data_IF_427358863586
#
_entry.id   IF_427358863586
#
_cell.length_a   1.000
_cell.length_b   1.000
_cell.length_c   1.000
_cell.angle_alpha   90.00
_cell.angle_beta   90.00
_cell.angle_gamma   90.00
#
_symmetry.space_group_name_H-M   'P 1'
#
loop_
_entity.id
_entity.type
_entity.pdbx_description
1 polymer ?
#
# COMPACT_ATOMS: atom_id res chain seq x y z
N UNK A 1 -6.99 -14.15 -3.28
CA UNK A 1 -7.10 -12.99 -3.75
C UNK A 1 -6.28 -11.82 -4.30
N UNK A 2 -5.14 -11.46 -3.39
CA UNK A 2 -4.94 -10.48 -4.50
C UNK A 2 -4.02 -10.52 -5.54
N UNK A 3 -3.55 -11.75 -5.48
CA UNK A 3 -2.78 -12.20 -6.95
C UNK A 3 -3.49 -12.32 -8.38
N UNK A 4 -4.88 -12.56 -8.02
CA UNK A 4 -5.76 -12.69 -8.78
C UNK A 4 -6.26 -11.02 -9.49
N UNK A 5 -6.06 -10.10 -8.59
CA UNK A 5 -6.33 -8.63 -8.40
C UNK A 5 -5.01 -8.36 -9.26
N UNK A 6 -3.95 -8.45 -8.94
CA UNK A 6 -3.07 -7.94 -9.73
C UNK A 6 -2.93 -8.18 -10.89
N UNK A 7 -2.90 -9.35 -11.40
CA UNK A 7 -2.57 -9.96 -12.44
C UNK A 7 -3.83 -9.58 -13.60
N UNK A 8 -5.13 -9.31 -13.11
CA UNK A 8 -6.29 -9.04 -14.06
C UNK A 8 -6.09 -7.51 -13.91
N UNK A 9 -5.64 -6.49 -12.79
CA UNK A 9 -5.92 -5.25 -13.17
C UNK A 9 -4.27 -4.66 -13.10
N UNK A 10 -3.51 -4.80 -12.91
CA UNK A 10 -2.29 -4.69 -12.69
C UNK A 10 -1.47 -4.94 -14.07
N UNK A 11 -1.77 -6.26 -14.97
CA UNK A 11 -0.95 -7.03 -15.80
C UNK A 11 0.34 -7.88 -15.26
N UNK A 12 0.37 -7.91 -13.73
CA UNK A 12 1.92 -8.46 -13.09
C UNK A 12 1.25 -10.31 -13.51
N UNK A 13 2.29 -10.56 -14.53
CA UNK A 13 1.96 -12.20 -14.43
C UNK A 13 2.90 -12.40 -13.74
N UNK A 14 1.43 -13.17 -13.05
CA UNK A 14 1.90 -14.59 -11.53
C UNK A 14 1.17 -16.06 -11.53
N UNK A 15 0.67 -15.93 -12.96
CA UNK A 15 -0.08 -17.28 -13.24
C UNK A 15 1.14 -18.38 -13.35
N UNK A 16 1.50 -19.36 -13.02
CA UNK A 16 2.27 -20.35 -13.10
C UNK A 16 3.29 -20.10 -11.91
N UNK A 17 3.61 -19.16 -11.55
CA UNK A 17 5.10 -18.92 -10.31
C UNK A 17 4.21 -19.57 -9.18
N UNK A 18 5.16 -20.32 -8.15
CA UNK A 18 5.20 -20.09 -6.89
C UNK A 18 5.90 -18.88 -5.91
N UNK A 19 3.87 -18.58 -5.85
CA UNK A 19 4.56 -17.01 -4.45
C UNK A 19 4.73 -17.41 -2.79
N UNK A 20 5.74 -16.92 -2.26
CA UNK A 20 5.68 -17.21 -1.49
C UNK A 20 5.94 -16.00 -0.44
N UNK A 21 4.94 -15.79 0.26
CA UNK A 21 4.94 -14.18 1.56
C UNK A 21 4.86 -14.59 2.82
N UNK A 22 5.86 -14.11 3.25
CA UNK A 22 5.89 -13.84 5.10
C UNK A 22 5.45 -12.05 5.78
N UNK A 23 5.09 -12.84 6.70
CA UNK A 23 5.49 -11.06 7.93
C UNK A 23 6.62 -11.63 8.69
N UNK A 24 8.10 -10.51 8.07
CA UNK A 24 8.79 -10.85 9.41
C UNK A 24 7.97 -10.02 10.58
N UNK A 25 9.66 -11.30 11.63
CA UNK A 25 8.93 -10.95 13.04
C UNK A 25 8.25 -12.42 13.17
N UNK A 26 7.61 -12.86 12.55
CA UNK A 26 6.89 -13.62 12.57
C UNK A 26 5.11 -13.51 13.16
N UNK A 27 4.97 -12.14 13.16
CA UNK A 27 3.97 -11.43 13.09
C UNK A 27 2.70 -12.14 12.53
N UNK A 28 1.41 -12.10 13.02
CA UNK A 28 0.38 -12.27 12.24
C UNK A 28 -0.52 -11.22 12.00
N UNK A 29 -1.05 -10.85 10.99
CA UNK A 29 -1.88 -9.91 10.85
C UNK A 29 -3.35 -10.37 10.41
N UNK A 30 -4.03 -9.67 10.70
CA UNK A 30 -5.40 -10.33 10.64
C UNK A 30 -6.36 -8.85 10.11
N UNK A 31 -6.06 -8.00 9.19
CA UNK A 31 -6.95 -6.80 9.29
C UNK A 31 -6.60 -6.28 7.61
N UNK A 32 -8.35 -5.88 7.02
CA UNK A 32 -8.05 -5.45 5.47
C UNK A 32 -6.54 -4.75 5.28
N UNK A 33 -6.65 -3.56 5.95
CA UNK A 33 -5.07 -3.09 6.10
C UNK A 33 -3.69 -3.23 5.14
N UNK A 34 -3.73 -4.53 5.74
CA UNK A 34 -2.30 -5.17 5.40
C UNK A 34 -2.24 -5.38 3.70
N UNK A 35 -3.66 -5.67 2.79
CA UNK A 35 -3.87 -5.84 1.70
C UNK A 35 -2.65 -4.82 0.64
N UNK A 36 -2.26 -3.63 0.80
CA UNK A 36 -1.79 -2.74 0.27
C UNK A 36 -0.46 -2.79 0.14
N UNK A 37 -0.05 -3.18 1.43
CA UNK A 37 1.36 -3.29 1.81
C UNK A 37 1.81 -4.99 0.95
N UNK A 38 0.58 -5.71 1.22
CA UNK A 38 1.05 -6.91 0.26
C UNK A 38 1.25 -7.16 -1.20
N UNK A 39 0.19 -6.11 -1.65
CA UNK A 39 0.33 -5.95 -2.77
C UNK A 39 1.85 -4.93 -3.72
N UNK A 40 2.19 -4.41 -2.78
CA UNK A 40 3.05 -3.88 -2.97
C UNK A 40 4.37 -4.59 -3.23
N UNK A 41 4.23 -5.86 -2.24
CA UNK A 41 5.68 -6.27 -1.88
C UNK A 41 5.49 -7.24 -3.05
N UNK A 42 4.37 -7.60 -3.39
CA UNK A 42 4.61 -8.58 -4.66
C UNK A 42 4.72 -7.97 -5.92
N UNK A 43 4.10 -6.73 -6.37
CA UNK A 43 4.83 -6.19 -7.49
C UNK A 43 6.21 -6.32 -7.38
N UNK A 44 6.93 -5.65 -6.12
CA UNK A 44 8.18 -5.64 -6.05
C UNK A 44 8.70 -6.90 -6.44
N UNK A 45 8.58 -7.66 -5.66
CA UNK A 45 9.24 -9.10 -5.93
C UNK A 45 9.00 -9.77 -7.58
N UNK A 46 8.08 -8.89 -8.30
CA UNK A 46 7.72 -9.20 -9.80
C UNK A 46 7.98 -8.77 -10.61
N UNK A 47 8.55 -7.42 -10.39
CA UNK A 47 9.32 -6.58 -11.52
C UNK A 47 10.90 -6.34 -10.89
N UNK A 48 10.76 -6.35 -9.83
CA UNK A 48 12.81 -6.22 -9.50
C UNK A 48 13.07 -5.03 -9.17
N UNK A 49 11.81 -4.46 -8.87
CA UNK A 49 11.74 -3.12 -8.45
C UNK A 49 11.58 -2.84 -7.11
N UNK A 50 12.67 -2.37 -5.99
CA UNK A 50 12.60 -2.22 -5.01
C UNK A 50 11.31 -0.85 -4.51
N UNK A 51 10.43 -1.65 -3.42
CA UNK A 51 9.99 -0.75 -2.84
C UNK A 51 10.50 0.59 -1.98
N UNK A 52 10.82 1.77 -1.45
CA UNK A 52 11.48 2.45 -0.66
C UNK A 52 11.36 2.30 0.49
N UNK A 53 12.61 2.27 1.48
CA UNK A 53 13.04 2.11 2.72
C UNK A 53 12.38 2.89 3.84
N UNK A 54 11.98 3.72 3.43
CA UNK A 54 11.06 5.14 3.92
C UNK A 54 9.24 5.30 3.84
N UNK A 55 9.03 4.39 3.28
CA UNK A 55 7.73 4.46 2.50
C UNK A 55 7.41 3.25 3.63
N UNK A 56 5.57 3.81 3.89
CA UNK A 56 4.89 2.44 4.59
C UNK A 56 3.36 2.14 3.76
N UNK A 57 2.92 1.34 3.56
CA UNK A 57 1.68 1.17 2.73
C UNK A 57 0.20 1.05 3.90
N UNK A 58 -0.25 1.27 3.40
CA UNK A 58 -1.87 0.79 4.21
C UNK A 58 -2.84 1.05 3.02
N UNK A 59 -4.20 0.14 3.20
CA UNK A 59 -5.27 0.02 2.20
C UNK A 59 -6.03 -1.04 2.30
N UNK A 60 -7.39 -1.13 2.00
CA UNK A 60 -7.87 -2.48 1.56
C UNK A 60 -7.69 -2.66 0.46
N UNK A 61 -7.82 -3.58 -0.76
CA UNK A 61 -7.80 -3.81 -1.93
C UNK A 61 -9.28 -4.76 -2.46
N UNK A 62 -9.63 -3.75 -3.13
CA UNK A 62 -11.05 -4.86 -3.10
C UNK A 62 -10.81 -5.53 -4.97
N UNK A 63 -11.86 -6.49 -5.20
CA UNK A 63 -11.44 -7.07 -6.47
C UNK A 63 -11.69 -6.37 -7.38
N UNK A 64 -12.05 -5.12 -7.68
CA UNK A 64 -12.20 -4.56 -8.80
C UNK A 64 -10.92 -3.44 -8.93
N UNK A 65 -9.74 -3.68 -8.20
CA UNK A 65 -8.54 -2.99 -8.15
C UNK A 65 -8.48 -2.10 -7.32
N UNK A 66 -9.88 -1.45 -6.68
CA UNK A 66 -10.54 -0.49 -6.10
C UNK A 66 -9.15 -0.05 -4.43
N UNK A 67 -8.77 1.02 -4.31
CA UNK A 67 -8.38 1.17 -2.72
C UNK A 67 -9.17 1.67 -1.92
N UNK A 68 -9.60 1.76 -0.82
CA UNK A 68 -10.91 1.61 0.29
C UNK A 68 -10.04 2.23 1.59
N UNK A 69 -10.94 3.20 2.30
CA UNK A 69 -10.46 3.34 3.61
C UNK A 69 -10.33 2.34 4.60
N UNK A 70 -9.41 2.42 6.17
CA UNK A 70 -9.23 1.33 6.77
C UNK A 70 -9.59 2.11 8.08
N UNK A 71 -9.99 1.35 8.77
CA UNK A 71 -9.64 2.20 10.53
C UNK A 71 -8.41 2.50 10.57
N UNK A 72 -8.44 3.40 11.63
CA UNK A 72 -7.42 4.39 12.66
C UNK A 72 -5.98 5.17 11.40
N UNK A 73 -6.40 5.45 10.42
CA UNK A 73 -5.92 5.47 9.61
C UNK A 73 -4.68 6.93 9.97
N UNK A 74 -5.51 7.80 11.13
CA UNK A 74 -4.26 8.67 12.02
C UNK A 74 -3.34 8.23 12.94
N UNK A 75 -3.50 7.36 13.66
CA UNK A 75 -2.52 6.72 14.65
C UNK A 75 -1.71 5.94 13.61
N UNK A 76 -1.89 5.21 12.33
CA UNK A 76 -0.86 4.74 12.05
C UNK A 76 0.02 5.86 11.28
N UNK A 77 -0.48 6.72 10.63
CA UNK A 77 -0.08 7.61 9.96
C UNK A 77 1.24 8.71 11.56
N UNK A 78 0.24 8.36 12.55
CA UNK A 78 1.52 9.10 13.57
C UNK A 78 2.20 8.24 14.03
N UNK A 79 2.28 6.82 14.21
CA UNK A 79 3.31 5.86 14.55
C UNK A 79 4.17 6.21 13.11
N UNK A 80 4.12 5.99 11.74
CA UNK A 80 4.74 5.98 10.64
C UNK A 80 5.49 7.22 11.38
N UNK A 81 5.43 8.28 11.37
CA UNK A 81 6.17 9.12 11.21
C UNK A 81 7.41 9.23 12.76
N UNK A 82 6.47 9.08 14.18
CA UNK A 82 7.52 8.37 15.22
C UNK A 82 8.15 7.91 14.73
N UNK A 83 8.07 6.90 13.95
CA UNK A 83 9.47 5.57 13.53
C UNK A 83 10.23 6.32 12.39
N UNK A 84 10.11 7.17 12.02
CA UNK A 84 10.98 7.98 11.28
C UNK A 84 10.88 7.79 9.54
N UNK A 85 9.58 7.42 9.47
CA UNK A 85 9.18 7.10 7.63
C UNK A 85 8.75 8.17 7.39
N UNK A 86 9.13 8.91 5.74
CA UNK A 86 9.15 9.87 5.44
C UNK A 86 7.79 9.98 4.57
N UNK A 87 7.22 8.65 3.65
CA UNK A 87 6.36 8.71 2.83
C UNK A 87 5.48 7.54 3.38
N UNK A 88 3.86 7.94 3.07
CA UNK A 88 2.89 6.70 3.14
C UNK A 88 2.20 6.81 2.16
N UNK A 89 1.71 5.52 1.50
CA UNK A 89 0.54 5.13 0.64
C UNK A 89 0.05 4.96 1.15
N UNK A 90 -1.48 5.43 1.03
CA UNK A 90 -2.92 4.97 1.61
C UNK A 90 -4.02 5.84 0.53
N UNK A 91 -5.27 4.91 1.11
CA UNK A 91 -6.20 4.83 0.41
C UNK A 91 -6.73 6.92 0.22
N UNK A 92 -7.28 7.29 -1.30
CA UNK A 92 -7.73 8.50 -1.20
C UNK A 92 -8.84 9.05 0.40
N UNK A 93 -8.10 9.66 0.74
CA UNK A 93 -8.98 10.32 1.87
C UNK A 93 -10.06 11.39 1.32
N UNK A 94 -11.29 10.59 2.16
CA UNK A 94 -12.67 11.64 2.63
C UNK A 94 -12.54 12.38 3.54
N UNK A 95 -13.08 13.72 3.22
CA UNK A 95 -13.12 14.31 4.49
C UNK A 95 -14.39 14.23 5.30
N UNK A 96 -14.38 13.69 6.47
CA UNK A 96 -15.38 13.54 7.57
C UNK A 96 -15.81 14.84 8.30
N UNK A 97 -16.35 15.88 8.02
CA UNK A 97 -16.70 16.77 9.04
C UNK A 97 -15.05 18.04 8.65
N UNK A 98 -15.26 18.95 9.55
CA UNK A 98 -14.44 20.31 9.66
C UNK A 98 -12.07 19.50 9.24
N UNK A 99 -12.67 19.60 8.10
CA UNK A 99 -10.82 19.54 7.72
C UNK A 99 -10.06 17.99 7.19
N UNK A 100 -9.69 18.01 6.20
CA UNK A 100 -8.78 16.41 5.69
C UNK A 100 -7.74 16.76 7.18
N UNK A 101 -7.56 15.91 7.88
CA UNK A 101 -5.90 15.73 8.58
C UNK A 101 -4.55 16.03 8.20
N UNK A 102 -4.45 17.15 8.84
CA UNK A 102 -3.25 17.34 8.34
C UNK A 102 -1.93 15.75 8.72
N UNK A 103 -1.17 15.76 7.66
CA UNK A 103 -0.01 14.78 7.85
C UNK A 103 0.75 15.38 8.48
N UNK A 104 1.41 14.31 9.65
CA UNK A 104 2.22 14.62 10.16
C UNK A 104 3.43 15.33 10.11
N UNK A 105 4.29 15.83 11.04
CA UNK A 105 5.39 16.77 10.04
C UNK A 105 6.54 15.90 9.85
N UNK A 106 6.87 16.04 8.36
CA UNK A 106 7.56 15.27 8.65
C UNK A 106 7.70 13.94 7.44
N UNK A 107 6.05 13.47 7.03
CA UNK A 107 5.47 12.68 6.53
C UNK A 107 4.88 13.08 5.29
N UNK A 108 5.16 12.73 4.02
CA UNK A 108 4.48 13.00 2.62
C UNK A 108 3.95 12.11 2.26
N UNK A 109 2.28 12.30 2.12
CA UNK A 109 1.03 11.42 1.61
C UNK A 109 1.37 11.23 0.32
N UNK A 110 1.04 9.87 -0.42
CA UNK A 110 0.64 9.62 -1.33
C UNK A 110 -0.96 8.70 -1.67
N UNK A 111 -1.79 9.68 -1.96
CA UNK A 111 -3.19 8.97 -1.98
C UNK A 111 -3.24 8.55 -3.67
N UNK A 112 -3.76 6.87 -3.50
CA UNK A 112 -4.06 6.28 -4.36
C UNK A 112 -5.46 5.66 -4.38
N UNK A 113 -6.16 5.75 -5.62
CA UNK A 113 -7.62 5.42 -5.90
C UNK A 113 -7.89 3.78 -6.10
N UNK A 114 -6.71 3.17 -6.61
CA UNK A 114 -6.64 2.02 -7.69
C UNK A 114 -5.37 1.17 -7.75
N UNK A 115 -5.30 -0.26 -6.88
CA UNK A 115 -3.70 -0.83 -6.71
C UNK A 115 -2.93 -0.42 -7.94
N UNK A 116 -3.54 -0.26 -9.30
CA UNK A 116 -2.43 -0.28 -10.60
C UNK A 116 -1.38 0.90 -10.68
N UNK A 117 -1.95 1.84 -9.48
CA UNK A 117 -1.49 3.55 -9.35
C UNK A 117 0.06 3.02 -8.62
N UNK A 118 -0.02 2.10 -8.19
CA UNK A 118 1.31 1.38 -7.81
C UNK A 118 2.40 0.99 -8.47
N UNK A 119 1.77 0.81 -9.71
CA UNK A 119 3.08 0.49 -10.88
C UNK A 119 3.34 1.76 -11.92
N UNK A 120 2.74 2.38 -11.98
CA UNK A 120 2.97 3.69 -12.64
C UNK A 120 3.80 4.17 -12.02
N UNK A 121 3.67 4.68 -11.01
CA UNK A 121 4.64 5.94 -10.63
C UNK A 121 6.15 5.36 -9.95
N UNK A 122 6.69 4.07 -9.67
CA UNK A 122 7.60 3.63 -9.82
C UNK A 122 8.16 3.11 -10.90
N UNK A 123 7.97 3.12 -11.87
CA UNK A 123 8.47 3.34 -13.31
C UNK A 123 9.00 4.86 -14.09
N UNK A 124 8.28 5.77 -12.95
CA UNK A 124 9.31 7.46 -13.86
C UNK A 124 10.30 7.95 -13.06
N UNK A 125 10.77 6.93 -12.22
CA UNK A 125 11.84 7.37 -10.69
C UNK A 125 13.76 6.61 -11.50
N UNK A 126 13.13 7.06 -13.08
CA UNK A 126 14.34 6.20 -13.58
C UNK A 126 14.89 7.67 -14.69
#
# INVERSE_FOLDING_TARGET
MLLAVLETRCGVKLSGMDVYLNVAGGLKVAEPAADLAVAAALISAATGMPTSAGEVYFGEVGLSGEVRQVSQADARLKEAAKLGFDKAVLPRRIARGSARTKPPEGLTLREIGHVADLVTADMEAD
#
